data_IF_194584248201
#
_entry.id   IF_194584248201
#
_cell.length_a   1.000
_cell.length_b   1.000
_cell.length_c   1.000
_cell.angle_alpha   90.00
_cell.angle_beta   90.00
_cell.angle_gamma   90.00
#
_symmetry.space_group_name_H-M   'P 1'
#
loop_
_entity.id
_entity.type
_entity.pdbx_description
1 polymer ?
#
# COMPACT_ATOMS: atom_id res chain seq x y z
N UNK A 1 4.69 7.01 16.79
CA UNK A 1 3.92 7.71 15.24
C UNK A 1 2.46 7.74 15.58
N UNK A 2 1.59 6.73 16.15
CA UNK A 2 0.64 6.31 16.50
C UNK A 2 -0.30 7.31 16.95
N UNK A 3 0.28 7.33 18.45
CA UNK A 3 -0.13 8.64 19.19
C UNK A 3 -0.73 10.06 18.44
N UNK A 4 -0.07 10.37 17.83
CA UNK A 4 -0.18 11.32 16.42
C UNK A 4 -1.25 11.85 16.05
N UNK A 5 -1.63 9.96 15.42
CA UNK A 5 -2.63 9.95 14.63
C UNK A 5 -3.86 9.81 15.19
N UNK A 6 -3.82 9.47 16.38
CA UNK A 6 -4.56 9.33 17.40
C UNK A 6 -5.50 10.38 18.22
N UNK A 7 -4.71 11.42 18.45
CA UNK A 7 -4.42 12.73 18.62
C UNK A 7 -5.58 13.61 17.60
N UNK A 8 -5.72 12.86 16.40
CA UNK A 8 -6.30 13.58 15.38
C UNK A 8 -7.95 12.65 14.94
N UNK A 9 -7.91 11.56 15.78
CA UNK A 9 -8.86 10.45 15.55
C UNK A 9 -10.21 10.82 14.83
N UNK A 10 -10.84 12.00 15.73
CA UNK A 10 -12.19 12.43 15.03
C UNK A 10 -11.83 13.81 13.95
N UNK A 11 -11.19 14.30 14.00
CA UNK A 11 -11.01 14.77 12.79
C UNK A 11 -11.27 13.78 11.41
N UNK A 12 -9.85 12.75 11.35
CA UNK A 12 -10.17 11.78 10.24
C UNK A 12 -11.17 11.46 9.95
N UNK A 13 -11.77 10.66 10.98
CA UNK A 13 -13.44 10.21 10.91
C UNK A 13 -14.61 11.01 10.03
N UNK A 14 -14.17 12.73 10.35
CA UNK A 14 -15.33 13.21 10.10
C UNK A 14 -15.17 13.83 8.54
N UNK A 15 -13.68 13.45 8.32
CA UNK A 15 -13.03 13.86 6.66
C UNK A 15 -13.01 12.84 6.03
N UNK A 16 -13.33 11.73 6.19
CA UNK A 16 -14.01 10.45 5.20
C UNK A 16 -15.16 10.57 4.41
N UNK A 17 -16.13 11.08 5.01
CA UNK A 17 -17.31 11.47 4.58
C UNK A 17 -16.96 12.02 3.29
N UNK A 18 -16.71 13.31 3.37
CA UNK A 18 -16.16 14.33 2.38
C UNK A 18 -14.91 14.02 1.39
N UNK A 19 -13.89 13.52 1.90
CA UNK A 19 -13.42 12.48 0.88
C UNK A 19 -13.36 11.50 -0.46
N UNK A 20 -14.66 10.63 0.50
CA UNK A 20 -15.26 10.12 -0.72
C UNK A 20 -16.07 10.57 -1.62
N UNK A 21 -16.80 11.47 -1.22
CA UNK A 21 -17.78 12.41 -2.38
C UNK A 21 -17.23 12.90 -2.74
N UNK A 22 -15.92 14.03 -2.86
CA UNK A 22 -14.90 14.71 -3.30
C UNK A 22 -14.39 13.85 -4.67
N UNK A 23 -13.83 12.34 -3.86
CA UNK A 23 -12.86 11.82 -5.13
C UNK A 23 -12.01 11.40 -4.57
N UNK A 24 -11.20 12.60 -3.41
CA UNK A 24 -9.42 12.42 -3.01
C UNK A 24 -9.79 13.00 -1.76
N UNK A 25 -8.44 13.13 -1.20
CA UNK A 25 -8.75 13.25 0.34
C UNK A 25 -8.67 15.02 0.13
N UNK A 26 -9.48 15.43 1.60
CA UNK A 26 -9.54 16.48 1.66
C UNK A 26 -8.11 17.55 2.03
N UNK A 27 -8.62 18.76 1.65
CA UNK A 27 -7.09 19.33 2.20
C UNK A 27 -6.39 19.09 3.80
N UNK A 28 -7.45 19.46 4.70
CA UNK A 28 -7.53 19.20 5.88
C UNK A 28 -6.96 18.02 6.39
N UNK A 29 -7.59 16.61 5.69
CA UNK A 29 -6.94 15.30 5.94
C UNK A 29 -4.97 15.13 5.48
N UNK A 30 -4.81 16.20 4.47
CA UNK A 30 -3.60 15.93 3.83
C UNK A 30 -2.78 16.62 4.71
N UNK A 31 -3.43 17.69 5.26
CA UNK A 31 -2.83 18.79 6.63
C UNK A 31 -2.30 17.86 7.57
N UNK A 32 -3.43 17.39 7.88
CA UNK A 32 -3.14 16.17 9.24
C UNK A 32 -1.98 15.54 9.10
N UNK A 33 -2.10 14.73 7.92
CA UNK A 33 -0.95 13.66 7.87
C UNK A 33 0.09 14.21 7.56
N UNK A 34 0.60 15.32 6.83
CA UNK A 34 1.59 16.19 6.65
C UNK A 34 2.28 16.52 8.13
N UNK A 35 1.63 16.86 9.14
CA UNK A 35 1.61 17.27 10.33
C UNK A 35 2.43 16.30 11.28
N UNK A 36 1.25 15.28 11.39
CA UNK A 36 1.81 14.07 12.05
C UNK A 36 2.83 13.55 11.51
N UNK A 37 3.57 13.75 10.35
CA UNK A 37 4.57 13.29 10.05
C UNK A 37 4.75 11.59 9.45
N UNK A 38 3.52 11.11 9.50
CA UNK A 38 2.99 9.40 8.97
C UNK A 38 3.58 9.33 7.38
N UNK A 39 3.84 10.04 7.21
CA UNK A 39 4.62 9.70 5.13
C UNK A 39 6.08 9.77 5.59
N UNK A 40 6.51 10.51 6.25
CA UNK A 40 7.76 10.10 6.56
C UNK A 40 8.54 9.14 7.59
N UNK A 41 7.66 8.06 8.11
CA UNK A 41 7.64 6.50 8.74
C UNK A 41 9.22 6.14 7.88
N UNK A 42 9.23 5.93 6.63
CA UNK A 42 10.03 5.29 5.84
C UNK A 42 10.91 6.75 5.10
N UNK A 43 11.31 7.26 5.30
CA UNK A 43 12.08 8.95 4.69
C UNK A 43 13.21 8.35 5.17
N UNK A 44 14.94 8.75 4.77
CA UNK A 44 15.85 8.98 5.48
C UNK A 44 15.67 10.37 6.46
N UNK A 45 16.42 10.14 7.12
CA UNK A 45 16.66 11.11 8.51
C UNK A 45 17.02 12.20 8.31
N UNK A 46 18.08 12.16 6.84
CA UNK A 46 18.89 13.41 6.37
C UNK A 46 17.44 14.02 5.52
N UNK A 47 16.59 13.45 5.05
CA UNK A 47 15.61 14.14 4.26
C UNK A 47 14.31 14.93 5.19
N UNK A 48 14.84 14.47 6.94
CA UNK A 48 13.85 15.05 7.86
C UNK A 48 12.79 13.65 7.90
N UNK A 49 13.16 12.41 7.48
CA UNK A 49 12.24 11.43 8.32
C UNK A 49 12.98 10.78 9.38
N UNK A 50 12.13 9.44 9.78
CA UNK A 50 11.97 8.98 10.75
C UNK A 50 12.91 7.81 10.70
N UNK A 51 13.12 6.81 9.72
CA UNK A 51 13.76 5.81 9.53
C UNK A 51 13.49 4.36 10.97
N UNK A 52 11.58 4.28 11.00
CA UNK A 52 11.17 3.32 11.92
C UNK A 52 11.17 1.96 11.51
N UNK A 53 10.64 1.08 12.93
CA UNK A 53 10.77 0.02 11.96
C UNK A 53 9.61 -0.33 11.00
N UNK A 54 9.71 -1.70 10.09
CA UNK A 54 8.47 -1.91 9.20
C UNK A 54 7.41 -2.37 10.50
N UNK A 55 7.54 -2.73 11.16
CA UNK A 55 6.16 -2.83 12.50
C UNK A 55 5.39 -1.36 12.60
N UNK A 56 6.11 -0.49 13.44
CA UNK A 56 5.73 0.51 13.41
C UNK A 56 4.92 1.15 12.46
N UNK A 57 6.01 1.44 11.12
CA UNK A 57 5.12 1.61 10.07
C UNK A 57 3.71 0.65 9.61
N UNK A 58 4.00 -0.04 9.65
CA UNK A 58 2.60 -1.29 9.68
C UNK A 58 1.87 -1.39 10.67
N UNK A 59 1.86 -0.65 12.12
CA UNK A 59 0.72 -0.49 12.56
C UNK A 59 0.12 1.05 12.61
N UNK A 60 1.10 1.86 12.14
CA UNK A 60 0.74 2.95 12.06
C UNK A 60 -0.50 3.84 10.62
N UNK A 61 -0.10 2.56 9.82
CA UNK A 61 -0.74 2.25 8.73
C UNK A 61 -2.36 1.68 8.88
N UNK A 62 -2.20 0.71 9.89
CA UNK A 62 -3.51 -0.18 10.38
C UNK A 62 -4.43 1.23 11.22
N UNK A 63 -3.85 2.15 12.36
CA UNK A 63 -4.23 3.13 12.87
C UNK A 63 -5.11 4.00 12.15
N UNK A 64 -4.65 4.27 10.98
CA UNK A 64 -5.09 5.39 10.27
C UNK A 64 -6.04 4.57 9.68
N UNK A 65 -6.31 3.84 8.79
CA UNK A 65 -7.25 3.06 8.21
C UNK A 65 -8.19 2.67 9.01
N UNK A 66 -8.00 2.14 10.26
CA UNK A 66 -8.94 2.17 10.77
C UNK A 66 -10.16 3.58 10.98
N UNK A 67 -9.35 4.27 10.95
CA UNK A 67 -10.14 5.91 11.28
C UNK A 67 -10.87 6.50 10.15
N UNK A 68 -9.98 6.36 8.84
CA UNK A 68 -10.06 6.61 7.47
C UNK A 68 -9.50 5.77 6.61
N UNK A 69 -10.62 4.80 5.75
CA UNK A 69 -9.99 4.00 4.90
C UNK A 69 -9.12 4.43 4.11
N UNK A 70 -9.42 5.55 3.08
CA UNK A 70 -8.69 5.96 2.47
C UNK A 70 -7.10 6.80 2.73
N UNK A 71 -7.65 7.53 3.65
CA UNK A 71 -6.15 8.33 4.31
C UNK A 71 -5.13 7.44 4.69
N UNK A 72 -5.54 5.88 5.11
CA UNK A 72 -4.78 4.71 5.52
C UNK A 72 -4.27 3.85 4.77
N UNK A 73 -5.14 4.38 3.67
CA UNK A 73 -4.92 3.53 2.24
C UNK A 73 -3.29 4.32 1.13
N UNK A 74 -3.60 5.45 1.57
CA UNK A 74 -2.63 6.69 1.13
C UNK A 74 -0.97 6.58 2.08
N UNK A 75 -1.56 6.69 3.35
CA UNK A 75 -0.18 5.71 4.07
C UNK A 75 0.03 4.88 3.66
N UNK A 76 -0.22 4.01 3.63
CA UNK A 76 0.52 2.62 3.61
C UNK A 76 0.81 2.62 1.68
N UNK A 77 0.65 3.56 1.03
CA UNK A 77 0.92 3.17 -0.72
C UNK A 77 2.23 4.43 -0.93
N UNK A 78 1.71 6.01 -0.38
CA UNK A 78 2.45 6.96 -0.33
C UNK A 78 3.74 6.82 0.38
N UNK A 79 3.35 6.29 1.80
CA UNK A 79 4.30 6.38 3.04
C UNK A 79 5.45 5.08 2.63
N UNK A 80 5.31 4.29 1.50
CA UNK A 80 6.11 3.36 1.08
C UNK A 80 7.15 4.00 -0.15
N UNK A 81 7.13 4.81 -0.98
CA UNK A 81 7.39 5.50 -1.78
C UNK A 81 9.29 5.97 -1.50
N UNK A 82 8.74 6.80 -0.12
CA UNK A 82 10.28 6.71 0.76
C UNK A 82 11.33 6.08 0.66
N UNK A 83 10.65 4.86 1.19
CA UNK A 83 11.63 3.70 1.29
C UNK A 83 12.27 2.96 0.29
N UNK A 84 11.93 3.10 -0.93
CA UNK A 84 12.40 3.35 -2.42
C UNK A 84 13.55 4.15 -2.84
N UNK A 85 12.63 5.59 -2.57
CA UNK A 85 13.82 6.50 -2.54
C UNK A 85 15.29 6.42 -1.91
N UNK A 86 15.24 5.90 -0.86
CA UNK A 86 16.22 5.88 0.23
C UNK A 86 17.39 5.38 -0.76
N UNK A 87 17.38 4.23 -1.67
CA UNK A 87 18.16 4.15 -2.48
C UNK A 87 18.54 3.90 -4.05
N UNK A 88 17.53 5.21 -4.01
CA UNK A 88 17.71 5.49 -5.36
C UNK A 88 18.86 6.40 -6.03
N UNK A 89 19.22 7.16 -7.28
CA UNK A 89 20.43 7.82 -7.17
C UNK A 89 20.52 9.23 -6.13
N UNK A 90 21.33 9.51 -5.12
CA UNK A 90 21.33 10.08 -4.68
C UNK A 90 20.92 11.88 -4.86
N UNK A 91 21.11 12.64 -6.08
CA UNK A 91 20.10 13.40 -6.69
C UNK A 91 18.55 13.63 -6.97
N UNK A 92 18.18 12.21 -7.06
CA UNK A 92 16.66 12.60 -7.38
C UNK A 92 15.96 12.73 -5.57
N UNK A 93 16.39 12.08 -5.02
CA UNK A 93 16.06 12.40 -3.14
C UNK A 93 16.38 14.10 -3.09
N UNK A 94 17.37 14.26 -3.61
CA UNK A 94 17.69 15.92 -2.91
C UNK A 94 16.90 16.40 -3.58
N UNK A 95 16.44 15.95 -4.86
CA UNK A 95 15.66 17.07 -6.07
C UNK A 95 14.20 17.07 -5.37
N UNK A 96 13.81 15.71 -4.63
CA UNK A 96 12.39 15.92 -4.12
C UNK A 96 12.07 16.54 -2.78
N UNK A 97 12.94 16.43 -2.00
CA UNK A 97 12.78 16.93 -0.67
C UNK A 97 14.02 17.93 -0.65
N UNK A 98 14.52 18.91 -1.53
CA UNK A 98 15.11 19.77 -1.49
C UNK A 98 14.38 21.56 -0.62
N UNK A 99 13.32 21.67 -1.39
CA UNK A 99 12.33 22.77 -0.32
C UNK A 99 10.79 23.01 0.25
N UNK A 100 10.56 20.96 0.40
CA UNK A 100 9.71 20.72 1.01
C UNK A 100 9.88 18.62 1.90
N UNK A 101 10.41 19.20 3.09
CA UNK A 101 10.39 17.27 3.21
C UNK A 101 9.11 16.60 3.06
N UNK A 102 8.16 17.37 3.10
CA UNK A 102 6.87 16.40 2.88
C UNK A 102 6.21 16.56 1.56
N UNK A 103 7.13 16.65 0.60
CA UNK A 103 6.67 16.31 -1.01
C UNK A 103 6.65 14.95 -0.76
N UNK A 104 5.15 15.13 -1.29
CA UNK A 104 4.42 13.13 -1.54
C UNK A 104 4.75 12.84 -2.80
N UNK A 105 5.26 11.15 -3.19
CA UNK A 105 5.22 11.01 -4.55
C UNK A 105 4.11 9.46 -4.67
N UNK A 106 3.53 9.73 -5.48
CA UNK A 106 2.41 8.76 -6.21
C UNK A 106 3.26 7.48 -6.86
N UNK A 107 2.49 7.12 -7.36
CA UNK A 107 2.77 5.57 -8.33
C UNK A 107 1.37 5.12 -8.90
N UNK A 108 1.53 4.31 -9.91
CA UNK A 108 2.37 2.72 -9.70
C UNK A 108 2.79 2.21 -10.62
N UNK A 109 3.40 0.96 -9.67
CA UNK A 109 4.87 -0.03 -10.20
C UNK A 109 4.51 -0.65 -11.35
N UNK A 110 2.91 -0.92 -12.05
CA UNK A 110 2.92 -1.64 -12.82
C UNK A 110 3.63 -1.14 -14.18
N UNK A 111 4.30 -1.87 -15.41
CA UNK A 111 5.01 -1.56 -16.14
C UNK A 111 3.77 -1.50 -17.53
N UNK A 112 3.27 -0.06 -17.31
CA UNK A 112 2.07 0.06 -18.48
C UNK A 112 2.80 1.02 -19.38
N UNK A 113 4.26 1.55 -19.20
CA UNK A 113 4.50 2.71 -20.17
C UNK A 113 5.72 1.81 -20.82
N UNK A 114 6.34 2.89 -21.69
CA UNK A 114 7.35 2.52 -22.49
C UNK A 114 8.50 3.14 -22.22
N UNK A 115 9.63 2.84 -22.12
CA UNK A 115 10.82 3.80 -21.63
C UNK A 115 11.73 3.91 -22.90
N UNK A 116 11.82 4.82 -23.99
CA UNK A 116 12.64 4.94 -24.92
C UNK A 116 13.95 5.02 -24.77
N UNK A 117 14.86 4.47 -24.97
CA UNK A 117 16.77 5.02 -24.81
C UNK A 117 16.72 6.43 -25.99
N UNK A 118 17.14 7.53 -24.76
CA UNK A 118 17.98 8.72 -25.81
C UNK A 118 19.32 8.72 -24.95
N UNK A 119 19.74 9.73 -25.76
CA UNK A 119 21.10 10.33 -25.16
C UNK A 119 20.85 11.04 -23.99
N UNK A 120 21.14 10.70 -22.84
CA UNK A 120 21.43 11.11 -21.32
C UNK A 120 20.36 10.60 -20.77
N UNK A 121 19.44 9.57 -21.25
CA UNK A 121 18.41 9.09 -20.32
C UNK A 121 17.13 8.48 -21.20
N UNK A 122 15.56 8.77 -21.14
CA UNK A 122 14.70 8.27 -21.79
C UNK A 122 13.64 8.91 -22.31
N UNK A 123 12.99 8.59 -23.60
CA UNK A 123 11.49 9.64 -23.51
C UNK A 123 10.53 8.77 -22.91
N UNK A 124 9.75 9.10 -22.54
CA UNK A 124 8.88 7.83 -21.50
C UNK A 124 7.65 8.57 -22.38
N UNK A 125 6.41 7.21 -22.43
CA UNK A 125 5.50 7.67 -22.88
C UNK A 125 4.44 6.87 -22.18
N UNK A 126 3.24 6.05 -21.46
CA UNK A 126 2.34 5.51 -21.18
C UNK A 126 0.77 6.30 -20.72
N UNK A 127 0.12 4.62 -20.39
CA UNK A 127 -1.41 5.53 -19.60
C UNK A 127 -1.08 4.44 -18.02
N UNK A 128 -0.85 5.05 -16.81
CA UNK A 128 -1.08 4.25 -15.74
C UNK A 128 -2.81 4.25 -15.08
N UNK A 129 -2.96 3.11 -14.24
CA UNK A 129 -4.37 3.02 -13.65
C UNK A 129 -3.88 3.21 -12.07
N UNK A 130 -4.90 3.21 -11.63
CA UNK A 130 -4.72 3.18 -9.77
C UNK A 130 -3.49 4.07 -8.83
N UNK A 131 -3.37 5.46 -9.71
CA UNK A 131 -2.11 6.34 -8.94
C UNK A 131 -2.48 7.05 -7.65
N UNK A 132 -2.85 6.45 -6.88
CA UNK A 132 -3.30 6.38 -4.90
C UNK A 132 -3.02 7.65 -4.89
N UNK A 133 -3.71 8.57 -4.30
CA UNK A 133 -3.19 9.88 -3.66
C UNK A 133 -2.67 10.69 -5.00
N UNK A 134 -2.59 10.82 -5.32
CA UNK A 134 -2.07 11.32 -7.00
C UNK A 134 -2.43 12.91 -6.93
N UNK A 135 -3.61 13.24 -6.87
CA UNK A 135 -4.00 15.09 -6.54
C UNK A 135 -2.75 15.86 -5.24
N UNK A 136 -2.43 14.77 -4.47
CA UNK A 136 -1.38 15.75 -3.44
C UNK A 136 0.05 15.22 -3.56
N UNK A 137 0.27 14.81 -4.86
CA UNK A 137 1.37 14.57 -5.12
C UNK A 137 2.36 15.12 -5.67
N UNK A 138 3.50 15.55 -5.72
CA UNK A 138 4.17 16.70 -6.75
C UNK A 138 4.94 16.05 -7.70
N UNK A 139 5.53 14.29 -7.14
CA UNK A 139 5.95 13.43 -8.06
C UNK A 139 5.55 12.02 -7.94
N UNK A 140 5.96 11.55 -9.05
CA UNK A 140 5.93 10.07 -9.26
C UNK A 140 6.53 9.07 -9.65
N UNK A 141 6.03 7.39 -8.68
CA UNK A 141 6.71 6.48 -9.20
C UNK A 141 5.90 6.25 -10.63
N UNK A 142 6.41 5.55 -11.71
CA UNK A 142 5.64 4.80 -12.97
C UNK A 142 6.73 3.94 -13.10
N UNK A 143 5.95 2.05 -13.45
CA UNK A 143 6.25 0.79 -13.82
C UNK A 143 7.07 1.39 -15.01
N UNK A 144 7.62 0.76 -15.78
CA UNK A 144 7.86 1.13 -17.73
C UNK A 144 8.63 -0.71 -17.83
N UNK A 145 8.22 -0.30 -18.92
CA UNK A 145 8.88 -1.76 -20.27
C UNK A 145 10.04 -0.88 -20.93
N UNK A 146 11.31 -1.28 -20.81
CA UNK A 146 12.40 -0.89 -21.11
C UNK A 146 11.76 -1.18 -23.40
N UNK A 147 11.86 -0.26 -24.09
CA UNK A 147 12.32 -0.15 -25.37
C UNK A 147 13.39 -0.01 -25.81
N UNK A 148 13.47 -0.41 -27.19
CA UNK A 148 14.47 -0.35 -28.03
C UNK A 148 14.59 1.37 -28.99
N UNK A 149 15.37 1.45 -30.11
CA UNK A 149 15.54 2.72 -30.33
C UNK A 149 13.99 3.32 -30.89
N UNK A 150 13.31 2.13 -31.56
CA UNK A 150 12.16 2.29 -31.95
C UNK A 150 10.96 2.29 -30.95
N UNK A 151 11.28 1.86 -29.44
CA UNK A 151 10.14 2.00 -28.80
C UNK A 151 9.54 0.74 -28.62
N UNK A 152 10.40 -0.68 -29.16
CA UNK A 152 9.56 -1.38 -29.18
C UNK A 152 9.96 -2.40 -27.34
N UNK A 153 9.39 -3.22 -27.47
CA UNK A 153 10.04 -3.53 -25.77
C UNK A 153 11.41 -4.65 -26.24
N UNK A 154 12.56 -4.17 -25.57
CA UNK A 154 13.78 -5.46 -25.48
C UNK A 154 13.27 -7.11 -25.19
N UNK A 155 13.84 -8.12 -25.83
CA UNK A 155 13.98 -9.26 -25.34
C UNK A 155 15.27 -9.60 -24.83
N UNK A 156 15.70 -10.53 -23.99
CA UNK A 156 14.24 -10.66 -22.69
C UNK A 156 13.92 -9.37 -22.26
N UNK A 157 12.15 -9.09 -21.76
CA UNK A 157 12.03 -8.00 -21.30
C UNK A 157 12.85 -7.40 -19.95
N UNK A 158 13.06 -5.99 -19.72
CA UNK A 158 13.79 -5.32 -19.28
C UNK A 158 12.50 -4.50 -18.35
N UNK A 159 12.77 -3.83 -17.22
CA UNK A 159 11.74 -2.65 -16.77
C UNK A 159 12.29 -2.40 -15.63
N UNK A 160 11.94 -1.01 -16.02
CA UNK A 160 12.53 0.26 -14.98
C UNK A 160 11.18 0.88 -14.42
N UNK A 161 11.65 1.65 -13.07
CA UNK A 161 11.01 2.31 -12.39
C UNK A 161 11.41 3.89 -12.62
N UNK A 162 10.53 4.65 -12.96
CA UNK A 162 10.59 6.02 -13.75
C UNK A 162 10.06 6.96 -12.75
N UNK A 163 10.75 8.01 -12.44
CA UNK A 163 10.75 9.28 -11.63
C UNK A 163 10.26 10.73 -12.21
N UNK A 164 9.64 11.37 -11.91
CA UNK A 164 9.21 12.15 -12.78
C UNK A 164 7.93 13.27 -11.73
N UNK A 165 8.70 14.81 -11.83
CA UNK A 165 7.83 16.07 -11.43
C UNK A 165 6.10 15.80 -12.38
N UNK A 166 5.56 16.77 -10.94
CA UNK A 166 4.20 16.89 -11.43
C UNK A 166 4.21 17.22 -12.81
N UNK A 167 4.83 18.06 -13.36
CA UNK A 167 4.53 18.83 -14.47
C UNK A 167 5.42 18.06 -16.04
N UNK A 168 5.46 16.94 -15.50
CA UNK A 168 5.64 15.73 -16.95
C UNK A 168 4.98 15.01 -16.99
N UNK A 169 3.28 14.95 -15.92
CA UNK A 169 2.26 14.03 -16.48
C UNK A 169 0.92 14.44 -16.20
N UNK A 170 0.11 14.14 -16.82
CA UNK A 170 -1.54 14.69 -16.81
C UNK A 170 -2.34 13.27 -15.66
N UNK A 171 -3.03 14.26 -15.01
CA UNK A 171 -3.72 13.10 -14.50
C UNK A 171 -5.36 13.37 -15.27
N UNK A 172 -5.87 11.70 -15.05
CA UNK A 172 -6.76 11.77 -15.90
C UNK A 172 -8.05 12.15 -14.92
N UNK A 173 -8.74 13.24 -15.17
CA UNK A 173 -9.98 13.65 -14.07
C UNK A 173 -10.88 12.19 -14.38
N UNK A 174 -12.22 12.22 -13.27
CA UNK A 174 -13.26 11.23 -13.60
C UNK A 174 -12.91 9.97 -13.40
N UNK A 175 -11.74 9.50 -13.68
CA UNK A 175 -11.41 7.86 -14.14
C UNK A 175 -11.54 7.52 -13.08
N UNK A 176 -11.88 7.81 -11.55
CA UNK A 176 -12.21 7.21 -10.82
C UNK A 176 -13.26 7.02 -9.57
N UNK A 177 -14.54 6.59 -10.55
CA UNK A 177 -15.70 6.37 -10.00
C UNK A 177 -15.71 5.08 -9.40
N UNK A 178 -15.57 4.71 -8.63
CA UNK A 178 -15.59 3.26 -7.71
C UNK A 178 -16.06 2.91 -6.94
N UNK A 179 -16.17 1.65 -6.43
CA UNK A 179 -17.69 1.54 -5.30
C UNK A 179 -16.67 1.17 -3.84
N UNK A 180 -15.39 1.35 -3.39
CA UNK A 180 -14.80 1.90 -2.70
C UNK A 180 -13.69 2.28 -2.76
N UNK A 181 -13.14 2.53 -1.24
CA UNK A 181 -11.73 3.57 -1.49
C UNK A 181 -12.08 4.99 -2.48
N UNK A 182 -13.07 5.57 -2.72
CA UNK A 182 -13.42 6.45 -3.31
C UNK A 182 -12.39 7.51 -2.98
N UNK A 183 -11.98 8.00 -1.78
CA UNK A 183 -11.56 8.89 -1.45
C UNK A 183 -9.91 9.24 -1.14
N UNK A 184 -9.28 7.89 -1.95
CA UNK A 184 -7.96 7.51 -2.43
C UNK A 184 -7.83 8.66 -3.73
N UNK A 185 -8.18 8.72 -4.71
CA UNK A 185 -8.28 9.20 -5.53
C UNK A 185 -7.54 8.82 -6.70
N UNK A 186 -7.66 7.24 -6.84
CA UNK A 186 -6.57 6.65 -7.62
C UNK A 186 -6.77 6.76 -8.97
N UNK A 187 -6.80 8.10 -9.48
CA UNK A 187 -7.12 8.53 -11.23
C UNK A 187 -5.97 7.65 -11.61
N UNK A 188 -6.28 7.77 -13.03
CA UNK A 188 -5.03 7.71 -14.23
C UNK A 188 -4.44 8.57 -14.34
N UNK A 189 -3.01 7.99 -14.60
CA UNK A 189 -2.04 9.27 -15.25
C UNK A 189 -1.37 9.13 -16.75
N UNK A 190 -1.45 10.21 -17.53
CA UNK A 190 -0.47 10.06 -18.83
C UNK A 190 0.53 10.51 -18.77
N UNK A 191 1.62 10.22 -19.55
CA UNK A 191 3.05 10.47 -19.75
C UNK A 191 3.15 10.75 -21.28
N UNK A 192 3.44 11.87 -21.93
CA UNK A 192 3.61 11.85 -22.97
C UNK A 192 4.94 12.77 -23.47
N UNK A 193 5.76 11.90 -24.61
CA UNK A 193 6.76 12.21 -24.83
C UNK A 193 7.96 12.56 -23.58
N UNK A 194 7.63 12.60 -22.59
CA UNK A 194 8.41 13.38 -21.05
C UNK A 194 9.93 12.56 -21.07
N UNK A 195 11.32 14.02 -21.23
CA UNK A 195 12.16 13.01 -20.93
C UNK A 195 12.90 12.95 -19.34
N UNK A 196 13.03 11.74 -19.57
CA UNK A 196 13.22 11.23 -17.70
C UNK A 196 14.85 10.81 -17.95
N UNK A 197 15.81 11.76 -17.16
CA UNK A 197 17.26 11.42 -16.96
C UNK A 197 17.77 10.20 -16.55
N UNK A 198 18.74 9.37 -16.80
CA UNK A 198 19.01 8.09 -16.62
C UNK A 198 19.16 7.64 -14.71
N UNK A 199 19.07 9.27 -13.89
CA UNK A 199 19.65 9.29 -12.67
C UNK A 199 18.14 8.80 -12.24
N UNK A 200 17.17 9.28 -12.30
CA UNK A 200 15.85 9.47 -12.42
C UNK A 200 14.99 7.88 -12.79
N UNK A 201 15.60 6.83 -12.82
CA UNK A 201 15.71 5.84 -12.92
C UNK A 201 16.25 4.81 -12.41
N UNK A 202 15.35 3.37 -11.51
CA UNK A 202 15.84 2.39 -10.98
C UNK A 202 15.54 0.93 -11.76
N UNK A 203 16.64 -0.04 -12.12
CA UNK A 203 16.30 -1.31 -12.92
C UNK A 203 15.27 -2.09 -11.76
N UNK A 204 14.02 -2.38 -12.60
CA UNK A 204 13.27 -3.00 -10.88
C UNK A 204 12.90 -4.22 -10.72
N UNK A 205 14.08 -5.11 -11.45
CA UNK A 205 14.59 -6.63 -11.32
C UNK A 205 15.91 -6.46 -10.35
N UNK A 206 16.57 -5.38 -9.91
CA UNK A 206 17.83 -5.10 -9.03
C UNK A 206 16.66 -4.36 -8.21
N UNK A 207 15.82 -3.73 -8.07
CA UNK A 207 14.93 -3.21 -6.87
C UNK A 207 14.29 -4.97 -6.39
N UNK A 208 13.83 -5.49 -7.04
CA UNK A 208 13.36 -7.18 -6.49
C UNK A 208 14.33 -8.06 -5.82
N UNK A 209 15.70 -7.94 -6.41
CA UNK A 209 16.49 -9.20 -6.01
C UNK A 209 17.49 -8.52 -4.69
N UNK A 210 17.32 -7.00 -4.65
CA UNK A 210 18.10 -6.22 -3.46
C UNK A 210 19.16 -5.54 -4.19
N UNK A 211 19.82 -5.72 -5.52
CA UNK A 211 20.70 -5.79 -5.82
C UNK A 211 20.79 -4.19 -5.83
N UNK A 212 19.98 -3.31 -6.10
CA UNK A 212 19.59 -1.72 -6.29
C UNK A 212 20.20 -0.92 -4.76
N UNK A 213 19.69 -1.66 -3.49
CA UNK A 213 19.98 -1.50 -2.11
C UNK A 213 21.76 -2.04 -2.07
N UNK A 214 22.23 -2.51 -2.66
CA UNK A 214 23.68 -3.43 -2.06
C UNK A 214 24.64 -2.09 -3.39
N UNK A 215 24.41 -1.71 -4.63
CA UNK A 215 24.81 -1.18 -5.43
C UNK A 215 24.69 0.62 -4.63
N UNK A 216 23.84 0.87 -3.97
CA UNK A 216 23.69 2.51 -3.41
C UNK A 216 24.23 2.37 -2.12
N UNK A 217 25.25 1.28 -1.51
CA UNK A 217 25.86 1.15 -0.14
C UNK A 217 24.80 1.39 1.07
N UNK A 218 23.55 0.85 1.07
CA UNK A 218 22.69 1.16 2.17
C UNK A 218 23.17 -0.07 3.51
N UNK A 219 23.21 0.50 4.26
CA UNK A 219 23.35 -0.20 5.50
C UNK A 219 22.87 -0.63 6.96
N UNK A 220 21.45 0.46 6.66
CA UNK A 220 20.96 0.64 7.50
C UNK A 220 19.59 -0.96 7.21
N UNK A 221 19.54 -1.59 8.09
CA UNK A 221 19.03 -2.82 8.09
C UNK A 221 17.59 -2.52 7.41
N UNK A 222 16.39 -1.13 8.27
CA UNK A 222 15.25 -0.76 7.18
C UNK A 222 15.43 -0.91 5.70
N UNK A 223 16.61 -0.16 4.62
CA UNK A 223 16.69 0.02 4.06
C UNK A 223 17.38 -0.80 3.01
N UNK A 224 17.61 -2.06 3.11
CA UNK A 224 18.10 -3.88 2.81
C UNK A 224 16.87 -4.75 3.37
N UNK A 225 15.56 -4.09 3.68
CA UNK A 225 14.65 -4.93 3.55
C UNK A 225 14.08 -5.58 2.27
N UNK A 226 13.38 -6.57 1.71
CA UNK A 226 13.22 -6.82 0.77
C UNK A 226 12.10 -6.21 -0.12
N UNK A 227 12.34 -6.00 -1.10
CA UNK A 227 10.96 -4.80 -1.85
C UNK A 227 9.69 -5.76 -1.84
N UNK A 228 9.73 -7.21 -1.90
CA UNK A 228 8.90 -7.70 -1.74
C UNK A 228 7.92 -8.30 -0.67
N UNK A 229 8.45 -7.76 0.42
CA UNK A 229 8.36 -7.58 1.80
C UNK A 229 7.47 -5.70 2.28
N UNK A 230 8.31 -5.20 1.70
CA UNK A 230 7.96 -3.73 1.96
C UNK A 230 6.91 -2.92 1.53
N UNK A 231 6.84 -2.90 -0.42
CA UNK A 231 5.55 -2.81 -0.72
C UNK A 231 4.18 -3.23 -0.55
N UNK A 232 4.12 -4.34 -0.31
CA UNK A 232 3.36 -5.16 -0.24
C UNK A 232 2.45 -4.58 1.56
N UNK A 233 3.32 -4.40 2.39
CA UNK A 233 3.46 -4.52 4.06
C UNK A 233 2.07 -3.08 3.86
N UNK A 234 2.62 -1.92 3.26
CA UNK A 234 1.75 -0.25 3.45
C UNK A 234 0.41 -1.25 3.05
N UNK A 235 -0.06 -1.89 1.59
CA UNK A 235 -1.03 -2.02 1.22
C UNK A 235 -1.45 -2.99 1.64
N UNK A 236 -0.94 -4.48 2.43
CA UNK A 236 -2.09 -5.09 3.29
C UNK A 236 -2.42 -4.16 4.41
N UNK A 237 -1.28 -3.74 5.23
CA UNK A 237 -1.73 -2.91 6.77
C UNK A 237 -3.02 -2.27 6.50
N UNK A 238 -3.28 -1.07 5.33
CA UNK A 238 -4.18 -0.61 5.24
C UNK A 238 -5.30 -0.90 5.11
N UNK A 239 -5.30 -2.55 4.76
CA UNK A 239 -6.55 -3.18 3.99
C UNK A 239 -6.58 -3.99 5.57
N UNK A 240 -5.83 -4.28 6.56
CA UNK A 240 -6.21 -4.93 7.90
C UNK A 240 -7.06 -3.90 8.51
N UNK A 241 -6.16 -3.01 8.40
CA UNK A 241 -6.79 -1.85 9.39
C UNK A 241 -8.43 -0.67 8.78
N UNK A 242 -8.58 -1.38 7.76
CA UNK A 242 -9.74 -1.21 7.27
C UNK A 242 -10.92 -2.18 7.59
N UNK A 243 -10.31 -3.38 8.33
CA UNK A 243 -11.05 -4.24 9.02
C UNK A 243 -11.16 -4.25 10.18
N UNK A 244 -10.28 -3.95 10.84
CA UNK A 244 -10.28 -3.08 12.09
C UNK A 244 -11.25 -1.94 12.42
N UNK A 245 -11.34 -1.39 11.77
CA UNK A 245 -12.14 0.32 11.46
C UNK A 245 -13.68 -0.31 11.31
N UNK A 246 -14.11 -1.26 10.69
CA UNK A 246 -15.41 -2.17 9.80
C UNK A 246 -15.70 -3.06 11.28
N UNK A 247 -14.56 -3.63 12.27
CA UNK A 247 -15.28 -4.28 13.13
C UNK A 247 -15.77 -3.13 14.74
N UNK A 248 -14.97 -2.11 14.83
CA UNK A 248 -15.50 -0.87 15.47
C UNK A 248 -16.09 -0.47 15.32
N UNK A 249 -17.14 -0.31 13.96
CA UNK A 249 -17.86 0.21 13.60
C UNK A 249 -18.94 -0.80 13.68
N UNK A 250 -18.93 -1.80 13.56
CA UNK A 250 -20.09 -3.11 13.85
C UNK A 250 -20.26 -3.44 15.12
N UNK A 251 -19.26 -3.15 16.18
CA UNK A 251 -19.45 -2.97 17.72
C UNK A 251 -20.59 -1.74 18.23
N UNK A 252 -19.78 -1.05 17.57
CA UNK A 252 -20.59 0.58 17.85
C UNK A 252 -22.12 0.62 17.66
N UNK A 253 -22.30 -0.01 16.56
CA UNK A 253 -23.59 -0.48 15.94
C UNK A 253 -24.89 -1.60 16.76
N UNK A 254 -24.35 -2.43 17.16
CA UNK A 254 -24.65 -3.86 17.67
C UNK A 254 -25.00 -3.17 19.25
N UNK A 255 -24.09 -2.62 19.62
CA UNK A 255 -24.44 -2.29 21.62
C UNK A 255 -25.94 -2.17 21.76
N UNK A 256 -26.20 -1.36 21.20
CA UNK A 256 -27.62 -0.66 21.60
C UNK A 256 -28.69 -1.36 20.65
N UNK A 257 -28.27 -2.05 19.79
CA UNK A 257 -29.61 -2.94 18.45
C UNK A 257 -30.24 -3.99 19.27
N UNK A 258 -31.49 -3.69 18.60
CA UNK A 258 -32.09 -4.76 19.05
C UNK A 258 -32.79 -5.53 18.02
N UNK A 259 -32.72 -6.59 18.04
CA UNK A 259 -33.05 -7.26 16.91
C UNK A 259 -34.58 -7.14 16.55
N UNK A 260 -35.00 -7.81 15.27
CA UNK A 260 -36.81 -7.33 14.58
C UNK A 260 -38.00 -8.43 15.78
N UNK A 261 -36.94 -9.49 16.36
CA UNK A 261 -38.03 -10.07 17.16
C UNK A 261 -37.67 -9.90 18.50
N UNK A 262 -37.13 -8.36 19.24
CA UNK A 262 -37.04 -7.74 20.36
C UNK A 262 -35.49 -8.50 21.34
N UNK A 263 -35.25 -9.16 21.06
CA UNK A 263 -33.85 -9.74 21.71
C UNK A 263 -33.14 -8.69 21.32
N UNK A 264 -31.70 -8.18 22.13
CA UNK A 264 -31.05 -7.50 22.25
C UNK A 264 -30.00 -7.93 21.72
N UNK A 265 -29.01 -7.39 20.80
CA UNK A 265 -28.15 -8.13 20.47
C UNK A 265 -27.09 -8.79 21.14
N UNK A 266 -26.81 -8.27 22.12
CA UNK A 266 -25.59 -9.01 23.40
C UNK A 266 -26.20 -10.01 24.23
N UNK A 267 -27.33 -9.73 23.48
CA UNK A 267 -28.21 -11.93 24.00
C UNK A 267 -28.44 -12.48 23.11
N UNK A 268 -27.95 -12.53 21.88
CA UNK A 268 -27.93 -13.20 21.18
C UNK A 268 -26.72 -14.12 21.01
N UNK A 269 -27.02 -15.38 20.60
CA UNK A 269 -25.56 -16.17 20.79
C UNK A 269 -24.72 -16.07 19.49
N UNK A 270 -25.67 -16.43 18.33
CA UNK A 270 -25.27 -15.98 17.07
C UNK A 270 -24.23 -14.99 16.38
N UNK A 271 -25.21 -13.66 16.64
CA UNK A 271 -24.26 -12.75 16.45
C UNK A 271 -23.33 -12.46 17.49
N UNK A 272 -22.89 -12.56 18.41
CA UNK A 272 -21.89 -12.64 19.85
C UNK A 272 -21.01 -13.75 19.04
N UNK A 273 -21.06 -14.97 18.52
CA UNK A 273 -20.39 -15.92 18.45
C UNK A 273 -19.51 -15.61 16.56
N UNK A 274 -20.56 -14.70 16.02
CA UNK A 274 -19.73 -14.35 14.63
C UNK A 274 -18.69 -13.26 15.09
N UNK A 275 -19.62 -12.12 15.77
CA UNK A 275 -18.56 -10.81 16.24
C UNK A 275 -16.77 -11.59 16.82
N UNK A 276 -17.16 -12.55 17.88
CA UNK A 276 -16.15 -13.48 18.43
C UNK A 276 -14.87 -13.84 17.24
N UNK A 277 -15.04 -14.67 16.17
CA UNK A 277 -14.80 -15.22 15.30
C UNK A 277 -14.10 -14.16 14.33
N UNK A 278 -14.87 -12.70 13.87
CA UNK A 278 -13.89 -12.00 13.17
C UNK A 278 -12.98 -11.63 13.65
N UNK A 279 -13.34 -11.18 15.02
CA UNK A 279 -11.90 -10.26 16.05
C UNK A 279 -11.13 -10.99 15.98
N UNK A 280 -11.23 -12.46 16.06
CA UNK A 280 -9.69 -13.94 16.06
C UNK A 280 -9.07 -13.62 15.30
N UNK A 281 -10.02 -13.81 13.96
CA UNK A 281 -9.62 -14.03 12.39
C UNK A 281 -8.62 -12.14 12.22
N UNK A 282 -9.37 -11.07 12.48
CA UNK A 282 -9.04 -9.91 12.08
C UNK A 282 -7.30 -9.83 12.89
N UNK A 283 -7.37 -10.17 14.21
CA UNK A 283 -6.11 -10.36 15.04
C UNK A 283 -5.38 -10.80 14.54
N UNK A 284 -5.71 -12.34 13.98
CA UNK A 284 -4.61 -13.46 13.45
C UNK A 284 -3.73 -12.70 12.23
N UNK A 285 -4.74 -12.14 11.40
CA UNK A 285 -4.16 -11.24 10.34
C UNK A 285 -3.36 -10.25 10.50
N UNK A 286 -3.64 -9.75 11.09
CA UNK A 286 -2.37 -8.49 12.03
C UNK A 286 -1.24 -9.12 12.50
N UNK A 287 -1.37 -10.26 13.26
CA UNK A 287 0.13 -10.73 14.26
C UNK A 287 0.75 -11.24 13.09
N UNK A 288 0.25 -12.16 11.88
CA UNK A 288 0.82 -12.70 11.32
C UNK A 288 1.62 -12.04 10.42
N UNK A 289 1.21 -11.23 9.93
CA UNK A 289 1.96 -9.99 9.16
C UNK A 289 2.75 -9.23 10.00
N UNK A 290 2.80 -8.70 11.13
CA UNK A 290 3.63 -8.25 11.47
C UNK A 290 4.86 -9.24 12.18
N UNK A 291 4.34 -10.27 12.54
CA UNK A 291 5.69 -10.82 13.10
C UNK A 291 6.32 -11.59 11.24
N UNK A 292 5.85 -11.60 10.03
CA UNK A 292 6.31 -11.66 8.89
C UNK A 292 7.51 -10.57 8.86
N UNK A 293 6.99 -9.59 9.09
CA UNK A 293 7.66 -8.41 8.71
C UNK A 293 9.17 -8.62 10.13
N UNK A 294 8.73 -8.68 11.07
CA UNK A 294 9.88 -8.60 12.28
C UNK A 294 10.92 -9.77 12.10
N UNK A 295 10.47 -10.47 11.36
CA UNK A 295 11.19 -11.91 11.52
C UNK A 295 12.26 -11.61 10.04
N UNK A 296 11.54 -11.25 8.58
CA UNK A 296 12.29 -10.70 7.55
C UNK A 296 13.32 -9.54 7.82
N UNK A 297 12.55 -8.91 9.28
CA UNK A 297 13.98 -7.60 9.44
C UNK A 297 14.99 -8.10 10.37
N UNK A 298 14.53 -9.06 11.13
CA UNK A 298 15.97 -9.70 12.27
C UNK A 298 16.82 -10.60 11.06
N UNK A 299 16.27 -11.79 10.22
CA UNK A 299 17.71 -11.91 9.15
C UNK A 299 18.06 -11.05 8.65
N UNK A 300 17.53 -9.76 8.33
CA UNK A 300 19.02 -8.30 7.13
C UNK A 300 19.63 -8.18 8.29
N UNK A 301 19.16 -8.34 9.81
CA UNK A 301 19.97 -6.76 10.77
C UNK A 301 20.95 -8.04 11.11
N UNK A 302 21.19 -9.66 11.42
CA UNK A 302 21.84 -10.45 11.60
C UNK A 302 22.59 -10.52 10.52
N UNK A 303 22.88 -9.92 9.36
CA UNK A 303 24.53 -9.43 8.28
C UNK A 303 23.44 -10.74 7.32
N UNK A 304 22.24 -11.54 7.14
CA UNK A 304 22.33 -12.24 6.47
C UNK A 304 21.22 -11.70 5.07
N UNK A 305 21.48 -12.82 3.86
CA UNK A 305 20.05 -12.66 3.24
C UNK A 305 19.11 -13.03 3.26
N UNK A 306 18.18 -12.54 2.69
CA UNK A 306 16.72 -13.17 2.75
C UNK A 306 16.61 -13.90 1.56
N UNK A 307 16.75 -15.92 1.68
CA UNK A 307 16.38 -16.31 0.37
C UNK A 307 15.52 -16.15 -0.09
N UNK A 308 15.43 -16.42 -1.30
CA UNK A 308 13.58 -16.64 -2.27
C UNK A 308 12.52 -17.12 -1.69
N UNK A 309 13.10 -18.11 -0.94
CA UNK A 309 12.08 -19.34 0.32
C UNK A 309 11.35 -18.49 0.92
N UNK A 310 12.22 -17.80 1.75
CA UNK A 310 11.58 -16.94 2.91
C UNK A 310 10.76 -15.90 2.37
N UNK A 311 11.24 -15.32 1.43
CA UNK A 311 10.41 -13.83 0.79
C UNK A 311 9.19 -14.56 -0.09
N UNK A 312 9.09 -15.68 -0.83
CA UNK A 312 8.10 -16.69 -1.49
C UNK A 312 7.29 -16.63 0.00
N UNK A 313 7.50 -17.52 1.03
CA UNK A 313 6.63 -17.57 2.49
C UNK A 313 6.08 -16.31 2.64
N UNK A 314 6.82 -15.35 2.81
CA UNK A 314 6.38 -14.09 3.48
C UNK A 314 5.17 -13.12 2.75
N UNK A 315 5.16 -13.25 0.92
CA UNK A 315 4.18 -12.93 0.48
C UNK A 315 3.30 -14.10 0.37
N UNK A 316 3.29 -15.52 0.44
CA UNK A 316 1.73 -15.91 0.83
C UNK A 316 1.11 -15.61 1.96
N UNK A 317 2.11 -15.36 3.48
CA UNK A 317 1.39 -15.26 4.51
C UNK A 317 1.05 -13.51 4.58
N UNK A 318 1.16 -12.66 4.32
CA UNK A 318 0.92 -11.45 3.82
C UNK A 318 -0.50 -11.38 2.95
N UNK A 319 -0.80 -12.20 1.40
CA UNK A 319 -1.84 -12.51 0.91
C UNK A 319 -2.58 -12.95 1.69
N UNK A 320 -2.64 -14.18 2.64
CA UNK A 320 -3.36 -14.76 3.63
C UNK A 320 -4.24 -14.13 4.80
N UNK A 321 -3.18 -13.23 5.27
CA UNK A 321 -3.78 -12.33 6.16
C UNK A 321 -4.80 -11.10 6.03
N UNK A 322 -4.63 -10.60 4.49
CA UNK A 322 -5.77 -9.70 4.02
C UNK A 322 -7.18 -10.45 3.70
N UNK A 323 -6.74 -11.86 2.82
CA UNK A 323 -7.71 -12.26 2.76
C UNK A 323 -8.72 -12.98 3.96
N UNK A 324 -7.90 -13.48 4.86
CA UNK A 324 -8.53 -13.61 6.42
C UNK A 324 -9.31 -12.59 6.75
N UNK A 325 -8.66 -11.69 6.89
CA UNK A 325 -9.20 -10.47 7.85
C UNK A 325 -10.65 -9.31 6.65
N UNK A 326 -10.55 -9.31 5.55
CA UNK A 326 -11.41 -9.11 4.32
C UNK A 326 -12.77 -9.77 5.03
N UNK A 327 -12.43 -11.56 4.79
CA UNK A 327 -13.50 -12.62 4.85
C UNK A 327 -13.90 -12.13 6.00
N UNK A 328 -13.46 -11.74 7.24
CA UNK A 328 -14.11 -11.93 8.66
C UNK A 328 -15.20 -10.21 8.57
N UNK A 329 -14.99 -8.94 7.74
CA UNK A 329 -15.69 -8.63 7.44
C UNK A 329 -17.05 -8.43 6.97
N UNK A 330 -17.07 -9.74 6.31
CA UNK A 330 -18.22 -10.01 5.65
C UNK A 330 -19.11 -10.80 6.42
N UNK A 331 -18.41 -11.69 7.20
CA UNK A 331 -18.76 -12.28 8.20
C UNK A 331 -19.93 -11.27 9.47
N UNK A 332 -19.20 -9.69 9.69
CA UNK A 332 -19.92 -9.18 10.63
C UNK A 332 -21.35 -7.91 10.11
N UNK A 333 -20.33 -8.17 8.69
CA UNK A 333 -21.78 -6.85 7.88
C UNK A 333 -22.76 -7.88 7.52
N UNK A 334 -22.86 -9.02 7.07
CA UNK A 334 -23.74 -9.96 6.80
C UNK A 334 -24.92 -9.99 7.97
N UNK A 335 -24.13 -9.67 9.04
CA UNK A 335 -25.23 -10.18 10.53
C UNK A 335 -25.41 -9.03 10.68
N UNK A 336 -25.48 -7.85 10.44
CA UNK A 336 -25.57 -6.03 11.01
C UNK A 336 -27.18 -5.79 10.61
N UNK A 337 -27.80 -6.37 9.48
CA UNK A 337 -29.14 -5.97 8.96
C UNK A 337 -29.12 -5.31 8.26
N UNK A 338 -30.42 -5.00 7.50
CA UNK A 338 -30.67 -3.73 6.72
C UNK A 338 -30.41 -2.57 6.47
N UNK A 339 -30.26 -2.00 7.98
CA UNK A 339 -30.05 -0.55 8.36
C UNK A 339 -28.67 -0.30 8.00
N UNK A 340 -28.19 -1.21 8.10
CA UNK A 340 -26.15 -1.10 8.02
C UNK A 340 -25.99 -1.16 6.53
N UNK A 341 -26.81 -0.97 5.74
CA UNK A 341 -26.37 -0.91 4.21
C UNK A 341 -26.81 0.70 3.55
N UNK A 342 -27.19 1.24 4.59
CA UNK A 342 -27.58 2.67 4.39
C UNK A 342 -26.44 3.65 4.51
N UNK A 343 -26.32 4.83 3.56
CA UNK A 343 -25.12 5.41 3.33
C UNK A 343 -25.08 6.35 4.49
N UNK A 344 -25.66 7.15 5.13
CA UNK A 344 -25.61 7.22 6.32
C UNK A 344 -25.02 6.54 7.38
N UNK A 345 -24.38 5.60 7.26
CA UNK A 345 -23.92 4.69 8.46
C UNK A 345 -22.25 4.23 8.21
N UNK A 346 -21.37 3.99 8.61
CA UNK A 346 -19.45 4.08 8.50
C UNK A 346 -19.45 2.64 8.09
N UNK A 347 -20.05 1.67 8.22
CA UNK A 347 -20.25 0.40 8.50
C UNK A 347 -20.47 -0.49 6.92
N UNK A 348 -20.69 -0.25 5.92
CA UNK A 348 -20.72 0.13 4.66
C UNK A 348 -19.81 0.59 3.77
N UNK A 349 -19.22 1.61 4.20
CA UNK A 349 -17.96 1.77 3.16
C UNK A 349 -16.84 1.37 3.90
N UNK A 350 -16.40 0.70 5.67
CA UNK A 350 -15.82 -0.58 5.53
C UNK A 350 -15.26 -1.36 4.69
N UNK A 351 -16.93 -2.01 4.68
CA UNK A 351 -16.70 -3.06 3.70
C UNK A 351 -16.45 -2.80 2.21
N UNK A 352 -16.99 -1.68 1.78
CA UNK A 352 -16.92 -1.32 0.37
C UNK A 352 -15.09 -1.04 0.42
N UNK A 353 -14.31 -0.51 1.11
CA UNK A 353 -13.09 -0.16 1.00
C UNK A 353 -12.37 -0.99 1.11
N UNK A 354 -13.10 -2.16 2.54
CA UNK A 354 -11.90 -3.81 2.23
C UNK A 354 -11.76 -4.21 1.18
N UNK A 355 -12.94 -4.85 0.48
CA UNK A 355 -12.87 -5.07 -0.83
C UNK A 355 -11.99 -4.48 -1.92
N UNK A 356 -12.33 -3.30 -1.78
CA UNK A 356 -11.76 -2.36 -2.81
C UNK A 356 -10.41 -3.04 -2.68
N UNK A 357 -9.73 -2.78 -1.19
CA UNK A 357 -8.56 -3.13 -0.74
C UNK A 357 -7.75 -4.52 -1.45
N UNK A 358 -8.41 -5.55 -1.14
CA UNK A 358 -7.98 -6.46 -1.78
C UNK A 358 -8.15 -6.98 -3.59
N UNK A 359 -9.03 -6.18 -3.97
CA UNK A 359 -8.74 -6.04 -5.53
C UNK A 359 -7.51 -6.08 -5.99
N UNK A 360 -6.54 -5.28 -5.09
CA UNK A 360 -5.17 -4.42 -5.70
C UNK A 360 -4.40 -6.07 -6.09
N UNK A 361 -3.55 -6.42 -7.60
CA UNK A 361 -2.47 -7.17 -7.83
C UNK A 361 -1.90 -7.56 -6.53
N UNK A 362 -1.57 -6.97 -5.43
CA UNK A 362 -0.76 -7.51 -4.57
C UNK A 362 -0.75 -9.06 -3.65
N UNK A 363 -2.68 -8.89 -3.69
CA UNK A 363 -3.20 -9.90 -2.97
C UNK A 363 -3.49 -11.01 -3.62
N UNK A 364 -3.55 -11.25 -5.26
CA UNK A 364 -3.71 -12.24 -6.02
C UNK A 364 -2.87 -13.78 -5.90
N UNK A 365 -3.53 -14.77 -5.26
CA UNK A 365 -3.08 -15.20 -4.26
C UNK A 365 -1.99 -16.62 -5.06
N UNK A 366 -2.50 -16.88 -6.64
CA UNK A 366 -2.18 -18.16 -7.61
C UNK A 366 -0.54 -18.07 -7.16
N UNK A 367 0.19 -17.11 -7.78
CA UNK A 367 1.31 -17.42 -8.29
C UNK A 367 2.94 -17.74 -6.77
N UNK A 368 2.14 -16.73 -6.18
CA UNK A 368 3.06 -16.55 -4.65
C UNK A 368 2.59 -17.59 -3.88
N UNK A 369 1.18 -18.24 -3.82
CA UNK A 369 1.08 -19.58 -2.99
C UNK A 369 1.49 -20.79 -4.13
N UNK A 370 1.37 -20.99 -5.45
CA UNK A 370 2.24 -21.89 -5.65
C UNK A 370 3.74 -21.71 -5.66
N UNK A 371 4.66 -20.39 -5.88
CA UNK A 371 6.21 -20.57 -5.47
C UNK A 371 6.42 -21.15 -4.67
N UNK A 372 5.83 -20.27 -3.28
CA UNK A 372 6.25 -20.86 -2.24
C UNK A 372 5.74 -22.01 -1.62
N UNK A 373 5.24 -23.25 -2.13
CA UNK A 373 4.64 -24.54 -2.30
C UNK A 373 5.57 -25.41 -2.70
N UNK A 374 6.49 -24.37 -4.49
CA UNK A 374 7.56 -25.24 -4.37
C UNK A 374 8.82 -25.10 -3.79
N UNK A 375 9.13 -24.34 -3.60
CA UNK A 375 10.31 -23.84 -2.83
C UNK A 375 9.84 -24.48 -1.45
N UNK A 376 8.94 -25.20 -1.03
CA UNK A 376 8.80 -25.82 0.42
C UNK A 376 9.20 -27.61 0.10
N UNK A 377 9.24 -27.45 -1.32
CA UNK A 377 9.79 -29.31 -1.51
C UNK A 377 11.25 -28.82 -1.71
N UNK A 378 11.59 -27.99 -2.17
CA UNK A 378 12.74 -27.63 -2.40
C UNK A 378 13.49 -27.61 -3.94
N UNK A 379 12.14 -27.26 -4.79
CA UNK A 379 12.19 -26.96 -6.09
C UNK A 379 12.28 -25.53 -6.66
N UNK A 380 13.10 -25.33 -7.23
CA UNK A 380 13.15 -23.18 -7.74
C UNK A 380 12.27 -22.93 -8.42
N UNK A 381 11.29 -22.03 -8.51
CA UNK A 381 10.39 -21.73 -9.52
C UNK A 381 11.14 -21.05 -10.46
N UNK A 382 10.61 -20.91 -11.59
CA UNK A 382 11.04 -20.44 -12.56
C UNK A 382 10.37 -19.30 -13.35
N UNK A 383 10.80 -18.24 -14.28
CA UNK A 383 9.82 -17.48 -15.10
C UNK A 383 9.20 -17.06 -14.13
N UNK A 384 7.31 -16.75 -14.80
CA UNK A 384 6.52 -15.83 -14.17
C UNK A 384 6.00 -15.78 -12.68
N UNK A 385 6.65 -17.48 -12.15
CA UNK A 385 6.27 -17.73 -10.71
C UNK A 385 7.35 -17.19 -9.55
N UNK A 386 7.99 -16.34 -10.41
CA UNK A 386 9.15 -15.75 -9.08
C UNK A 386 9.39 -14.18 -9.11
N UNK A 387 8.15 -13.92 -10.04
CA UNK A 387 7.49 -12.37 -9.98
C UNK A 387 7.21 -11.82 -8.42
N UNK A 388 7.34 -10.46 -8.08
CA UNK A 388 7.24 -10.21 -6.78
C UNK A 388 7.41 -11.23 -5.94
N UNK A 389 8.45 -11.97 -5.48
CA UNK A 389 9.48 -12.59 -4.96
C UNK A 389 10.92 -11.87 -4.66
#
# INVERSE_FOLDING_TARGET
MIDKVMDAADQLREQAVEAEKIGKLTDQTVKIMKSAGNIRLLQPKEYGGLEVHPREFAETVMATAALDPSAGWINGVVGVHPYQLAYADPRVAAEIWADDVDTWVASPYAPQGVARPVDGGYIFNGRWQFSSGTDHCDWIFLGAILGDAEGKPVMPPQMLHMILPRKDYEIVEDSWDVVGLRGTGSKDVIVKDAFVPAYRTMDAFKVMDGTAQREAGMTETLYLMPWSTMFPLGISSATIGIAEGALAAHLDYQRERVSAAGTAIKDDPYVMYAIGEAAADINAARQEILANADRIYDIVDSGKEVSFADRAAGRRTQIRAVWRAVMAVDQIFSRSGGNAMRMDKPLQRYWRDAHTGLAHAIHVPGTAYHASALSSFGVEPQGPLRAMI
#
